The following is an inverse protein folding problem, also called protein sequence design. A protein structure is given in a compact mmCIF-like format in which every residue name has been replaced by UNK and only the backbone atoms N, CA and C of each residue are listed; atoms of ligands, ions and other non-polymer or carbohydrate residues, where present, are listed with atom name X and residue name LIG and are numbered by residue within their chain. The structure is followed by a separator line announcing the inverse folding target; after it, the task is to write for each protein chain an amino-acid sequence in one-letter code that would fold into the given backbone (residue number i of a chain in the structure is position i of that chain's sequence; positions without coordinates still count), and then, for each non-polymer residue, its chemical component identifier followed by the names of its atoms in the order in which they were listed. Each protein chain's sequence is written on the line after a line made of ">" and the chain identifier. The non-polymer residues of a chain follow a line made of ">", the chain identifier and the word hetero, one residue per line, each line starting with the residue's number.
data_IF_152053535882
#
_entry.id   IF_152053535882
#
_cell.length_a   1.000
_cell.length_b   1.000
_cell.length_c   1.000
_cell.angle_alpha   90.00
_cell.angle_beta   90.00
_cell.angle_gamma   90.00
#
_symmetry.space_group_name_H-M   'P 1'
#
loop_
_entity.id
_entity.type
_entity.pdbx_description
1 polymer ?
#
# COMPACT_ATOMS: atom_id res chain seq x y z
N UNK A 1 8.68 -2.21 -25.37
CA UNK A 1 7.51 -2.99 -25.60
C UNK A 1 5.97 -2.55 -25.04
N UNK A 2 4.98 -2.66 -25.08
CA UNK A 2 3.80 -2.32 -24.64
C UNK A 2 3.53 -3.00 -22.77
N UNK A 3 3.65 -2.67 -22.33
CA UNK A 3 3.26 -2.84 -20.70
C UNK A 3 1.47 -3.51 -21.27
N UNK A 4 1.80 -4.89 -20.21
CA UNK A 4 0.25 -4.95 -20.26
C UNK A 4 -0.07 -4.96 -18.55
N UNK A 5 -1.24 -4.64 -18.26
CA UNK A 5 -1.93 -4.80 -16.89
C UNK A 5 -3.17 -5.77 -16.71
N UNK A 6 -2.90 -7.10 -16.21
CA UNK A 6 -3.89 -7.65 -15.76
C UNK A 6 -4.83 -7.24 -14.90
N UNK A 7 -6.58 -7.08 -15.06
CA UNK A 7 -6.86 -5.95 -14.36
C UNK A 7 -8.22 -6.41 -14.18
N UNK A 8 -8.67 -6.52 -13.08
CA UNK A 8 -10.26 -5.93 -12.62
C UNK A 8 -10.64 -4.90 -11.98
N UNK A 9 -10.91 -3.90 -11.96
CA UNK A 9 -10.92 -2.72 -11.22
C UNK A 9 -11.80 -2.52 -10.04
N UNK A 10 -12.48 -3.84 -9.85
CA UNK A 10 -12.56 -3.78 -8.21
C UNK A 10 -12.24 -4.21 -7.81
N UNK A 11 -10.79 -5.01 -7.74
CA UNK A 11 -9.75 -5.04 -6.63
C UNK A 11 -8.87 -3.96 -6.88
N UNK A 12 -8.94 -3.53 -5.13
CA UNK A 12 -8.06 -2.27 -4.44
C UNK A 12 -6.63 -2.10 -5.21
N UNK A 13 -5.90 -3.44 -4.88
CA UNK A 13 -4.17 -2.74 -5.99
C UNK A 13 -4.43 -2.78 -7.17
N UNK A 14 -5.36 -3.30 -8.00
CA UNK A 14 -5.36 -3.16 -9.21
C UNK A 14 -5.60 -1.47 -9.66
N UNK A 15 -6.30 -0.83 -9.17
CA UNK A 15 -6.80 0.34 -8.72
C UNK A 15 -5.64 1.67 -8.63
N UNK A 16 -4.82 1.01 -7.52
CA UNK A 16 -3.10 1.45 -7.31
C UNK A 16 -2.48 1.45 -8.83
N UNK A 17 -2.16 0.32 -9.55
CA UNK A 17 -1.11 0.21 -10.47
C UNK A 17 -1.95 1.09 -11.91
N UNK A 18 -2.99 1.09 -11.83
CA UNK A 18 -3.67 1.76 -12.84
C UNK A 18 -3.72 3.02 -12.73
N UNK A 19 -4.23 3.70 -11.44
CA UNK A 19 -3.73 5.47 -10.91
C UNK A 19 -2.42 5.65 -11.17
N UNK A 20 -1.53 4.88 -11.17
CA UNK A 20 0.05 5.22 -11.35
C UNK A 20 0.11 5.45 -12.59
N UNK A 21 -0.16 4.53 -13.34
CA UNK A 21 0.05 4.43 -14.93
C UNK A 21 -0.33 5.98 -15.43
N UNK A 22 -1.73 6.05 -15.06
CA UNK A 22 -2.23 7.08 -15.97
C UNK A 22 -1.70 8.76 -15.47
N UNK A 23 -1.38 8.60 -13.82
CA UNK A 23 -0.65 10.12 -13.50
C UNK A 23 0.57 10.58 -14.35
N UNK A 24 1.34 9.02 -14.65
CA UNK A 24 2.93 9.09 -14.76
C UNK A 24 2.96 9.27 -16.69
N UNK A 25 1.50 8.79 -16.68
CA UNK A 25 1.96 9.01 -18.71
C UNK A 25 2.22 7.56 -19.08
N UNK A 26 2.14 6.86 -18.13
CA UNK A 26 2.95 5.44 -18.89
C UNK A 26 1.62 4.60 -19.66
N UNK A 27 2.08 4.62 -21.29
CA UNK A 27 1.61 3.56 -22.07
C UNK A 27 0.90 2.10 -21.55
N UNK A 28 -0.14 1.78 -21.68
CA UNK A 28 -0.13 0.11 -21.12
C UNK A 28 -1.36 -0.24 -21.79
N UNK A 29 -1.89 -1.31 -22.11
CA UNK A 29 -2.66 -2.36 -22.13
C UNK A 29 -3.24 -2.89 -20.84
N UNK A 30 -4.88 -2.40 -20.81
CA UNK A 30 -5.05 -3.12 -19.49
C UNK A 30 -6.22 -4.47 -20.11
N UNK A 31 -5.43 -5.76 -19.57
CA UNK A 31 -6.32 -6.95 -19.86
C UNK A 31 -7.00 -7.03 -18.76
N UNK A 32 -8.64 -7.16 -19.53
CA UNK A 32 -9.53 -8.00 -18.29
C UNK A 32 -9.32 -8.81 -17.63
N UNK A 33 -9.69 -9.21 -16.84
CA UNK A 33 -9.81 -10.80 -16.01
C UNK A 33 -11.12 -10.35 -14.90
N UNK A 34 -12.09 -11.55 -15.44
CA UNK A 34 -13.28 -11.29 -14.65
C UNK A 34 -13.20 -11.86 -13.33
N UNK A 35 -13.18 -11.22 -11.93
CA UNK A 35 -12.96 -11.75 -10.93
C UNK A 35 -14.27 -12.46 -10.56
N UNK A 36 -15.37 -12.38 -10.81
CA UNK A 36 -16.77 -12.47 -10.64
C UNK A 36 -16.68 -14.13 -11.20
N UNK A 37 -16.56 -13.97 -12.57
CA UNK A 37 -16.55 -15.17 -13.43
C UNK A 37 -14.87 -16.53 -12.78
N UNK A 38 -14.62 -15.86 -12.49
CA UNK A 38 -13.28 -16.60 -11.29
C UNK A 38 -11.92 -16.71 -12.81
N UNK A 39 -12.03 -16.12 -13.89
CA UNK A 39 -11.13 -16.09 -14.50
C UNK A 39 -9.27 -16.28 -14.27
N UNK A 40 -8.60 -15.83 -13.18
CA UNK A 40 -7.58 -15.83 -12.34
C UNK A 40 -7.90 -17.04 -12.29
N UNK A 41 -8.51 -17.56 -12.02
CA UNK A 41 -8.35 -19.43 -11.72
C UNK A 41 -8.04 -20.22 -12.74
N UNK A 42 -7.80 -19.44 -13.76
CA UNK A 42 -7.57 -21.00 -14.90
C UNK A 42 -6.29 -21.25 -14.65
N UNK A 43 -6.07 -22.13 -15.61
CA UNK A 43 -4.27 -22.52 -16.10
C UNK A 43 -3.71 -20.97 -16.67
N UNK A 44 -4.13 -20.62 -17.55
CA UNK A 44 -3.99 -19.93 -18.50
C UNK A 44 -3.28 -18.43 -17.59
N UNK A 45 -3.88 -18.34 -16.45
CA UNK A 45 -3.80 -16.87 -15.95
C UNK A 45 -2.43 -17.51 -14.97
N UNK A 46 -2.58 -19.15 -14.21
CA UNK A 46 -1.50 -19.59 -13.60
C UNK A 46 -0.23 -19.41 -14.08
N UNK A 47 -0.02 -19.15 -15.69
CA UNK A 47 1.54 -18.95 -16.40
C UNK A 47 2.05 -17.76 -16.41
N UNK A 48 0.38 -16.76 -15.89
CA UNK A 48 0.98 -15.38 -16.19
C UNK A 48 1.34 -14.93 -14.55
N UNK A 49 0.70 -15.63 -13.32
CA UNK A 49 0.73 -15.41 -12.19
C UNK A 49 0.47 -16.48 -11.22
N UNK A 50 1.24 -17.68 -10.55
CA UNK A 50 1.49 -18.81 -10.11
C UNK A 50 0.24 -18.39 -9.12
N UNK A 51 0.76 -17.37 -8.04
CA UNK A 51 -0.93 -16.97 -7.14
C UNK A 51 -1.97 -16.87 -7.47
N UNK A 52 -2.57 -16.82 -8.41
CA UNK A 52 -3.63 -16.46 -9.53
C UNK A 52 -4.42 -15.13 -8.85
N UNK A 53 -3.77 -13.89 -8.15
CA UNK A 53 -4.09 -12.96 -8.11
C UNK A 53 -3.95 -11.99 -8.67
N UNK A 54 -4.75 -10.94 -8.59
CA UNK A 54 -4.54 -9.07 -8.94
C UNK A 54 -4.01 -8.43 -8.68
N UNK A 55 -3.21 -7.39 -8.86
CA UNK A 55 -2.48 -7.12 -9.94
C UNK A 55 -1.15 -8.12 -10.42
N UNK A 56 -1.69 -8.29 -11.72
CA UNK A 56 -0.17 -8.98 -12.86
C UNK A 56 0.11 -7.80 -13.97
N UNK A 57 1.27 -8.03 -14.36
CA UNK A 57 1.87 -7.40 -15.47
C UNK A 57 2.72 -8.24 -16.49
N UNK A 58 2.70 -7.68 -17.41
CA UNK A 58 3.80 -8.62 -18.44
C UNK A 58 4.19 -7.72 -19.27
N UNK A 59 5.70 -7.28 -19.69
CA UNK A 59 6.60 -6.10 -19.87
C UNK A 59 7.44 -6.63 -21.25
N UNK A 60 7.32 -7.13 -22.36
CA UNK A 60 7.85 -8.34 -23.27
C UNK A 60 8.09 -9.63 -23.07
N UNK A 61 8.78 -10.27 -22.15
CA UNK A 61 8.89 -12.09 -21.57
C UNK A 61 9.04 -11.80 -20.28
N UNK A 62 8.80 -10.72 -19.98
CA UNK A 62 8.62 -10.54 -18.14
C UNK A 62 7.81 -10.35 -17.32
N UNK A 63 7.44 -11.18 -16.34
CA UNK A 63 6.21 -10.99 -15.77
C UNK A 63 6.38 -11.05 -14.35
N UNK A 64 5.67 -10.14 -13.64
CA UNK A 64 6.10 -9.58 -12.22
C UNK A 64 4.52 -9.98 -11.82
N UNK A 65 4.24 -10.15 -10.66
CA UNK A 65 3.26 -9.75 -9.51
C UNK A 65 3.56 -9.15 -8.62
N UNK A 66 2.34 -9.15 -7.88
CA UNK A 66 2.28 -8.68 -6.23
C UNK A 66 2.45 -6.74 -6.58
N UNK A 67 1.32 -6.07 -5.88
CA UNK A 67 1.36 -4.40 -6.48
C UNK A 67 2.16 -3.56 -5.81
N UNK A 68 2.82 -3.74 -5.01
CA UNK A 68 3.74 -3.02 -4.43
C UNK A 68 5.18 -3.14 -5.38
N UNK A 69 5.64 -4.33 -5.82
CA UNK A 69 6.72 -4.84 -6.50
C UNK A 69 6.22 -4.09 -8.03
N UNK A 70 5.30 -4.16 -8.34
CA UNK A 70 4.47 -3.44 -9.69
C UNK A 70 4.84 -2.19 -9.97
N UNK A 71 4.33 -1.46 -8.51
CA UNK A 71 4.73 -0.27 -8.52
C UNK A 71 6.40 0.58 -8.63
N UNK A 72 6.90 -0.42 -7.68
CA UNK A 72 8.13 -0.07 -7.29
C UNK A 72 9.12 -0.21 -8.97
N UNK A 73 8.49 -1.49 -9.46
CA UNK A 73 9.37 -1.39 -10.83
C UNK A 73 8.77 -0.69 -12.34
N UNK A 74 7.24 -0.05 -12.38
CA UNK A 74 6.89 1.13 -13.10
C UNK A 74 7.73 2.29 -12.59
N UNK A 75 7.68 2.74 -11.40
CA UNK A 75 9.04 3.56 -11.16
C UNK A 75 10.45 3.85 -11.52
N UNK A 76 10.80 2.87 -11.75
CA UNK A 76 12.21 2.50 -11.79
C UNK A 76 12.53 2.38 -13.12
N UNK A 77 11.26 1.77 -14.06
CA UNK A 77 11.72 1.37 -15.19
C UNK A 77 11.33 1.92 -16.43
N UNK A 78 10.49 3.46 -16.13
CA UNK A 78 9.82 4.05 -17.22
C UNK A 78 10.24 5.68 -16.70
N UNK A 79 10.71 6.03 -18.05
CA UNK A 79 11.55 7.69 -18.25
C UNK A 79 10.68 8.48 -17.76
N UNK A 80 10.97 9.77 -16.75
CA UNK A 80 9.90 10.77 -16.62
C UNK A 80 8.94 10.79 -15.79
N UNK A 81 9.06 9.04 -15.23
CA UNK A 81 8.33 8.62 -13.96
C UNK A 81 9.39 9.62 -12.98
N UNK A 82 8.57 10.42 -11.92
CA UNK A 82 9.10 11.12 -10.94
C UNK A 82 9.60 9.61 -10.08
N UNK A 83 10.51 9.31 -9.45
CA UNK A 83 10.93 8.73 -8.37
C UNK A 83 10.19 8.73 -7.41
N UNK A 84 9.03 7.56 -7.10
CA UNK A 84 8.30 7.74 -5.67
C UNK A 84 9.03 8.43 -4.32
N UNK A 85 10.09 8.96 -4.91
CA UNK A 85 10.11 10.47 -3.70
C UNK A 85 10.48 11.76 -4.97
N UNK A 86 9.73 12.34 -5.43
CA UNK A 86 9.65 13.54 -5.79
C UNK A 86 8.75 14.42 -5.21
N UNK A 87 9.46 15.67 -4.84
CA UNK A 87 8.91 17.03 -4.50
C UNK A 87 7.51 17.73 -5.29
N UNK A 88 6.35 17.30 -6.19
CA UNK A 88 5.57 18.11 -6.78
C UNK A 88 4.63 18.19 -5.56
N UNK A 89 4.90 19.68 -5.33
CA UNK A 89 4.51 20.46 -3.81
C UNK A 89 2.49 20.32 -3.52
N UNK A 90 2.16 20.56 -5.23
CA UNK A 90 0.93 20.46 -4.89
C UNK A 90 0.07 19.13 -5.32
N UNK A 91 1.02 17.50 -5.53
CA UNK A 91 0.51 16.57 -5.46
C UNK A 91 0.98 15.82 -4.34
N UNK A 92 1.78 16.02 -3.30
CA UNK A 92 1.86 16.02 -2.18
C UNK A 92 0.96 17.32 -0.91
N UNK A 93 0.51 18.03 -1.41
CA UNK A 93 -0.02 18.61 -0.29
C UNK A 93 -1.88 17.87 -0.51
N UNK A 94 -2.06 17.27 -1.77
CA UNK A 94 -3.72 16.56 -1.84
C UNK A 94 -3.33 14.78 -1.51
N UNK A 95 -2.36 14.51 -1.91
CA UNK A 95 -1.96 13.29 -0.94
C UNK A 95 -1.95 13.08 0.07
N UNK A 96 -1.43 14.40 1.56
CA UNK A 96 -1.22 14.33 2.54
C UNK A 96 -2.88 14.83 3.08
N UNK A 97 -4.11 15.65 2.56
CA UNK A 97 -5.25 15.79 2.68
C UNK A 97 -6.09 14.78 2.33
N UNK A 98 -6.16 13.48 1.16
CA UNK A 98 -6.10 12.36 1.51
C UNK A 98 -6.28 11.25 2.07
N UNK A 99 -4.78 11.49 2.70
CA UNK A 99 -4.26 10.47 3.95
C UNK A 99 -5.03 11.00 5.38
N UNK A 100 -5.43 12.37 5.18
CA UNK A 100 -6.01 13.11 6.81
C UNK A 100 -7.38 12.41 6.78
N UNK A 101 -7.72 12.71 5.42
CA UNK A 101 -9.34 12.31 5.42
C UNK A 101 -9.23 10.49 5.71
N UNK A 102 -8.55 10.03 4.93
CA UNK A 102 -8.56 8.34 5.69
C UNK A 102 -8.46 8.58 7.15
N UNK A 103 -7.85 8.60 7.46
CA UNK A 103 -6.87 8.54 9.00
C UNK A 103 -8.31 9.38 9.52
N UNK A 104 -8.77 10.13 9.81
CA UNK A 104 -9.79 11.06 10.00
C UNK A 104 -11.44 9.62 10.35
N UNK A 105 -11.54 9.01 9.18
CA UNK A 105 -12.39 8.13 8.92
C UNK A 105 -12.01 7.08 9.99
N UNK A 106 -10.55 6.30 9.72
CA UNK A 106 -10.06 5.45 10.96
C UNK A 106 -10.67 6.24 12.36
N UNK A 107 -9.93 6.73 12.73
CA UNK A 107 -10.61 7.68 13.64
C UNK A 107 -11.74 7.71 14.16
N UNK A 108 -12.65 8.18 13.75
CA UNK A 108 -14.09 8.45 13.57
C UNK A 108 -15.00 7.04 13.81
N UNK A 109 -14.75 6.37 12.41
CA UNK A 109 -15.68 5.37 11.96
C UNK A 109 -14.86 4.09 12.96
N UNK A 110 -14.02 3.45 12.50
CA UNK A 110 -13.74 2.42 13.01
C UNK A 110 -13.19 2.10 14.05
N UNK A 111 -11.96 3.00 14.33
CA UNK A 111 -11.83 3.13 16.02
C UNK A 111 -13.20 4.02 17.16
N UNK A 112 -14.10 3.79 16.64
CA UNK A 112 -15.39 4.89 17.72
C UNK A 112 -15.32 3.75 18.82
N UNK A 113 -15.75 4.74 20.10
CA UNK A 113 -16.22 3.98 21.18
C UNK A 113 -15.28 3.56 21.64
N UNK A 114 -14.02 4.14 21.30
CA UNK A 114 -12.74 3.84 22.24
C UNK A 114 -12.49 2.48 21.75
N UNK A 115 -12.75 1.37 20.63
CA UNK A 115 -12.40 0.23 20.81
C UNK A 115 -10.97 -0.18 20.63
N UNK A 116 -10.47 -0.98 21.24
CA UNK A 116 -8.94 -1.33 21.26
C UNK A 116 -8.64 -1.63 20.02
N UNK A 117 -8.59 -2.26 18.74
CA UNK A 117 -8.81 -2.45 17.49
C UNK A 117 -9.76 -2.75 16.66
N UNK A 118 -9.89 -2.56 15.10
CA UNK A 118 -10.52 -2.06 14.15
C UNK A 118 -11.60 -3.53 14.22
N UNK A 119 -11.52 -4.59 14.16
CA UNK A 119 -12.61 -5.66 14.06
C UNK A 119 -12.49 -6.32 15.38
N UNK A 120 -11.79 -6.79 16.31
CA UNK A 120 -11.53 -7.68 17.21
C UNK A 120 -11.82 -6.45 18.37
N UNK A 121 -12.43 -7.46 19.70
CA UNK A 121 -12.82 -7.00 21.05
C UNK A 121 -11.52 -7.20 21.67
N UNK A 122 -10.83 -8.25 21.78
CA UNK A 122 -9.98 -8.67 22.95
C UNK A 122 -8.42 -9.01 22.58
N UNK A 123 -8.48 -9.06 20.88
CA UNK A 123 -6.97 -9.71 20.33
C UNK A 123 -7.44 -8.62 19.03
N UNK A 124 -6.03 -8.15 18.34
CA UNK A 124 -6.09 -7.63 16.80
C UNK A 124 -6.21 -8.88 15.84
N UNK A 125 -7.59 -8.39 14.86
CA UNK A 125 -7.39 -9.22 13.73
C UNK A 125 -7.01 -9.18 13.08
N UNK A 126 -6.79 -9.55 11.49
CA UNK A 126 -5.67 -9.51 10.27
C UNK A 126 -6.08 -8.05 9.28
N UNK A 127 -7.24 -7.14 9.63
CA UNK A 127 -7.22 -5.98 9.23
C UNK A 127 -6.29 -4.98 10.07
N UNK A 128 -6.24 -5.56 11.84
CA UNK A 128 -5.28 -4.20 12.01
C UNK A 128 -4.33 -4.93 11.69
N UNK A 129 -3.53 -6.03 11.44
CA UNK A 129 -2.03 -6.37 10.99
C UNK A 129 -1.79 -5.95 9.62
N UNK A 130 -2.81 -5.93 8.84
CA UNK A 130 -2.19 -5.43 7.54
C UNK A 130 -2.17 -3.52 7.72
N UNK A 131 -3.20 -2.81 8.19
CA UNK A 131 -3.19 -1.98 8.54
C UNK A 131 -2.38 -0.87 8.96
N UNK A 132 -1.78 -1.61 10.04
CA UNK A 132 -0.94 -0.96 11.17
C UNK A 132 0.41 -1.04 10.69
N UNK A 133 0.57 -2.29 9.39
CA UNK A 133 1.84 -2.40 9.10
C UNK A 133 2.20 -1.76 7.66
N UNK A 134 1.08 -1.22 6.90
CA UNK A 134 1.03 -0.03 6.20
C UNK A 134 0.99 1.85 6.58
N UNK A 135 0.30 1.80 7.85
CA UNK A 135 0.39 3.02 8.37
C UNK A 135 2.30 3.26 9.08
N UNK A 136 2.87 2.09 9.57
CA UNK A 136 3.91 2.30 10.18
C UNK A 136 5.16 2.39 8.84
N UNK A 137 4.79 1.86 7.54
CA UNK A 137 5.65 2.65 6.92
C UNK A 137 5.90 4.31 6.56
N UNK A 138 4.85 5.13 7.03
CA UNK A 138 5.21 6.70 7.07
C UNK A 138 6.02 6.82 8.52
N UNK A 139 6.71 6.37 9.37
CA UNK A 139 7.85 6.69 9.80
C UNK A 139 9.12 6.75 9.28
N UNK A 140 9.34 5.98 7.75
CA UNK A 140 10.12 6.16 7.19
C UNK A 140 10.61 7.77 6.71
N UNK A 141 9.22 8.54 6.37
CA UNK A 141 9.60 10.43 5.75
C UNK A 141 9.69 11.00 7.23
N UNK A 142 10.38 10.15 8.67
CA UNK A 142 10.62 11.33 9.78
C UNK A 142 10.08 11.31 10.67
N UNK A 143 9.92 11.56 11.96
CA UNK A 143 9.70 12.33 13.05
C UNK A 143 8.57 13.25 12.97
N UNK A 144 9.24 14.45 12.30
CA UNK A 144 8.67 15.66 12.25
C UNK A 144 7.42 15.57 11.35
N UNK A 145 7.54 14.72 10.67
CA UNK A 145 6.21 14.50 9.73
C UNK A 145 5.44 13.31 10.38
N UNK A 146 5.60 12.60 10.47
CA UNK A 146 4.95 11.28 11.33
C UNK A 146 4.27 12.15 12.54
N UNK A 147 4.68 13.14 13.60
CA UNK A 147 4.34 13.62 13.97
C UNK A 147 3.15 14.84 14.14
N UNK A 148 2.98 15.31 12.50
CA UNK A 148 2.31 16.56 11.86
C UNK A 148 1.49 15.38 11.25
N UNK A 149 1.32 14.25 10.49
CA UNK A 149 0.26 13.96 10.01
C UNK A 149 -0.35 12.92 10.80
N UNK A 150 0.01 12.14 11.91
CA UNK A 150 -0.70 11.26 12.98
C UNK A 150 -0.88 12.42 14.35
N UNK A 151 -0.38 13.00 14.77
CA UNK A 151 -0.30 14.01 16.15
C UNK A 151 -2.03 14.29 15.84
N UNK A 152 -2.97 15.10 15.13
CA UNK A 152 -4.58 14.78 15.31
C UNK A 152 -5.14 13.54 15.10
N UNK A 153 -4.69 12.24 15.45
CA UNK A 153 -5.42 11.35 15.34
C UNK A 153 -5.02 10.37 16.71
N UNK A 154 -5.67 10.63 17.45
CA UNK A 154 -5.23 10.19 19.29
C UNK A 154 -5.74 8.51 18.87
N UNK A 155 -6.47 8.21 18.62
CA UNK A 155 -7.36 7.34 18.84
C UNK A 155 -6.63 6.02 17.63
N UNK A 156 -5.98 6.49 16.77
CA UNK A 156 -5.28 5.82 15.58
C UNK A 156 -3.82 5.77 16.46
N UNK A 157 -3.18 6.51 17.28
CA UNK A 157 -1.77 6.08 17.84
C UNK A 157 -2.03 5.35 18.77
N UNK A 158 -3.24 5.19 19.55
CA UNK A 158 -3.71 4.52 20.78
C UNK A 158 -3.63 3.13 20.00
N UNK A 159 -4.77 3.03 19.04
CA UNK A 159 -4.33 1.60 18.47
C UNK A 159 -3.06 1.26 18.00
N UNK A 160 -2.28 1.88 17.24
CA UNK A 160 -1.08 1.14 17.00
C UNK A 160 -0.24 0.43 17.97
N UNK A 161 -0.56 1.43 19.51
CA UNK A 161 0.27 1.01 20.20
C UNK A 161 -0.36 -0.29 20.78
N UNK A 162 -2.02 -0.79 21.02
CA UNK A 162 -2.37 -1.51 21.36
C UNK A 162 -2.37 -3.04 20.35
N UNK A 163 -2.05 -2.63 18.80
CA UNK A 163 -1.44 -3.56 18.19
C UNK A 163 0.04 -4.29 18.39
N UNK A 164 0.84 -2.77 18.36
CA UNK A 164 2.33 -3.54 19.02
C UNK A 164 2.19 -4.06 20.38
N UNK A 165 1.37 -3.76 21.54
CA UNK A 165 1.65 -4.34 22.98
C UNK A 165 0.93 -6.02 22.40
N UNK A 166 0.25 -6.37 21.71
CA UNK A 166 -0.34 -7.48 21.60
C UNK A 166 0.09 -8.35 20.59
N UNK A 167 0.99 -8.34 19.75
CA UNK A 167 1.87 -8.90 18.87
C UNK A 167 3.19 -9.00 19.19
N UNK A 168 3.98 -7.99 20.12
CA UNK A 168 5.12 -8.22 20.70
C UNK A 168 5.65 -9.58 21.45
N UNK A 169 6.57 -10.02 21.02
CA UNK A 169 7.96 -9.26 20.24
C UNK A 169 7.96 -9.12 18.92
N UNK A 170 7.43 -9.84 18.21
CA UNK A 170 7.16 -9.89 16.66
C UNK A 170 6.92 -8.83 16.22
N UNK A 171 6.21 -7.64 16.91
CA UNK A 171 5.73 -6.15 16.37
C UNK A 171 7.63 -5.98 16.12
N UNK A 172 7.95 -5.63 16.99
CA UNK A 172 9.16 -4.69 17.19
C UNK A 172 10.63 -5.26 16.22
N UNK A 173 10.77 -7.03 16.77
CA UNK A 173 11.48 -7.50 15.78
C UNK A 173 11.47 -7.36 14.24
N UNK A 174 9.88 -7.45 13.77
CA UNK A 174 9.94 -6.94 11.95
C UNK A 174 10.09 -5.56 11.69
N UNK A 175 9.60 -4.50 12.67
CA UNK A 175 9.46 -3.43 11.98
C UNK A 175 11.30 -2.75 12.38
N UNK A 176 12.13 -3.32 13.08
CA UNK A 176 13.44 -3.20 13.08
C UNK A 176 14.25 -2.41 11.55
N UNK A 177 13.70 -3.35 10.70
CA UNK A 177 13.97 -3.20 9.22
C UNK A 177 13.55 -1.46 8.46
N UNK A 178 12.73 -1.36 9.16
CA UNK A 178 12.05 0.22 8.74
C UNK A 178 13.18 1.35 9.71
N UNK A 179 13.44 1.07 10.95
CA UNK A 179 14.71 1.92 11.71
C UNK A 179 15.98 1.94 10.47
N UNK A 180 16.07 0.09 10.00
CA UNK A 180 17.83 0.15 9.60
C UNK A 180 17.50 1.02 8.12
N UNK A 181 16.27 0.72 7.57
CA UNK A 181 16.18 1.57 5.97
C UNK A 181 16.25 2.92 6.32
N UNK A 182 15.52 3.57 7.15
CA UNK A 182 15.58 5.17 7.42
C UNK A 182 16.87 5.52 7.54
N UNK A 183 17.96 4.87 8.41
CA UNK A 183 19.29 5.03 8.55
C UNK A 183 20.06 4.77 7.15
N UNK A 184 19.75 3.98 6.90
CA UNK A 184 20.43 4.29 5.06
C UNK A 184 19.98 5.14 4.23
N UNK A 185 18.83 5.50 4.39
CA UNK A 185 18.16 6.74 3.43
C UNK A 185 18.69 8.18 3.79
N UNK A 186 18.89 8.41 5.25
CA UNK A 186 19.94 9.49 5.52
C UNK A 186 21.34 9.44 5.78
N UNK A 187 22.31 8.41 4.77
CA UNK A 187 23.68 8.41 4.54
C UNK A 187 23.79 8.53 3.27
#
# INVERSE_FOLDING_TARGET
>A
MKLKVYADRLSQPVRAVIIFCEVNGIDYEEIKVDLANREHLTPEFAEINPMQQLPAIVHGSFKLFESHAILIYLASSFPGVADHCPLNPEAVAEGEKILSAALSKTESFWLDDNRPFLLGQNQPSIADLILVCDIMQVKLVGETDWNRLLGPYKKVQQWIENTRNATNPHFDELHKVLKELKEKLQN
#
